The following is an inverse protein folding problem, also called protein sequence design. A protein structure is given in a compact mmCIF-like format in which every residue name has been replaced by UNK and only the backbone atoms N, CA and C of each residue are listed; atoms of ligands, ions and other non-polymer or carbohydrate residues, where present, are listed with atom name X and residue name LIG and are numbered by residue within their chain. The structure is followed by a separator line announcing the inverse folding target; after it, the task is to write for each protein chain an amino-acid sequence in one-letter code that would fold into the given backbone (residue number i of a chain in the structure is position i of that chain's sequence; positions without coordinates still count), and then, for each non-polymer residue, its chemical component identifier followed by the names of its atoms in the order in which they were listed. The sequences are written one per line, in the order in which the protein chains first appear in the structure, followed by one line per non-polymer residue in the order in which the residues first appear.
data_IF_685138366502
#
_entry.id   IF_685138366502
#
_cell.length_a   1.000
_cell.length_b   1.000
_cell.length_c   1.000
_cell.angle_alpha   90.00
_cell.angle_beta   90.00
_cell.angle_gamma   90.00
#
_symmetry.space_group_name_H-M   'P 1'
#
loop_
_entity.id
_entity.type
_entity.pdbx_description
1 polymer ?
#
# COMPACT_ATOMS: atom_id res chain seq x y z
N UNK A 1 16.50 -20.27 2.16
CA UNK A 1 15.36 -20.40 3.00
C UNK A 1 14.12 -20.67 1.78
N UNK A 2 13.28 -20.93 2.51
CA UNK A 2 11.85 -21.41 1.55
C UNK A 2 11.62 -21.07 0.21
N UNK A 3 11.80 -18.98 -0.01
CA UNK A 3 11.57 -18.17 -1.12
C UNK A 3 13.02 -19.05 -1.89
N UNK A 4 14.31 -19.24 -1.67
CA UNK A 4 14.65 -19.79 -2.35
C UNK A 4 14.73 -20.82 -2.85
N UNK A 5 13.90 -21.75 -2.56
CA UNK A 5 13.24 -23.17 -3.21
C UNK A 5 12.53 -22.48 -4.48
N UNK A 6 11.67 -21.62 -4.47
CA UNK A 6 10.98 -21.08 -5.37
C UNK A 6 11.73 -19.73 -6.23
N UNK A 7 12.49 -19.10 -5.57
CA UNK A 7 13.14 -18.06 -6.46
C UNK A 7 14.95 -18.43 -6.14
N UNK A 8 15.46 -19.40 -6.98
CA UNK A 8 17.11 -19.13 -6.48
C UNK A 8 18.07 -18.03 -6.50
N UNK A 9 17.51 -17.39 -7.18
CA UNK A 9 18.29 -15.71 -7.18
C UNK A 9 17.27 -14.74 -5.99
N UNK A 10 16.50 -15.11 -5.05
CA UNK A 10 16.43 -14.13 -3.86
C UNK A 10 16.85 -14.16 -3.24
N UNK A 11 17.26 -12.60 -3.14
CA UNK A 11 17.90 -11.93 -1.76
C UNK A 11 17.29 -10.92 -1.38
N UNK A 12 17.15 -10.61 -0.14
CA UNK A 12 16.52 -10.07 1.31
C UNK A 12 17.01 -8.49 0.54
N UNK A 13 17.98 -8.12 0.02
CA UNK A 13 18.36 -6.40 -0.55
C UNK A 13 17.74 -6.78 -1.79
N UNK A 14 18.10 -7.44 -2.54
CA UNK A 14 16.97 -6.90 -4.00
C UNK A 14 15.29 -7.04 -4.58
N UNK A 15 14.95 -7.71 -2.68
CA UNK A 15 13.30 -7.69 -2.01
C UNK A 15 13.45 -6.38 -1.82
N UNK A 16 14.41 -5.70 -0.91
CA UNK A 16 13.69 -4.48 -0.44
C UNK A 16 14.26 -3.16 -1.70
N UNK A 17 14.51 -3.72 -2.55
CA UNK A 17 14.91 -2.67 -3.59
C UNK A 17 13.51 -2.83 -4.44
N UNK A 18 12.97 -4.06 -4.63
CA UNK A 18 11.64 -4.19 -5.64
C UNK A 18 10.76 -3.36 -4.55
N UNK A 19 10.28 -3.21 -3.45
CA UNK A 19 9.93 -2.81 -2.50
C UNK A 19 9.88 -1.07 -2.33
N UNK A 20 10.72 -0.80 -2.67
CA UNK A 20 11.01 0.61 -2.09
C UNK A 20 10.79 0.88 -3.54
N UNK A 21 11.27 0.38 -4.62
CA UNK A 21 10.81 1.15 -6.47
C UNK A 21 9.80 0.86 -6.67
N UNK A 22 9.13 -0.17 -6.66
CA UNK A 22 7.68 -0.92 -7.05
C UNK A 22 6.68 -0.79 -6.29
N UNK A 23 6.44 -1.62 -5.31
CA UNK A 23 6.08 -2.39 -4.79
C UNK A 23 5.23 -1.30 -3.88
N UNK A 24 5.70 -0.95 -2.94
CA UNK A 24 5.35 0.30 -1.59
C UNK A 24 4.98 2.12 -2.26
N UNK A 25 5.81 1.92 -3.48
CA UNK A 25 5.25 3.31 -3.70
C UNK A 25 3.22 2.72 -4.83
N UNK A 26 3.25 2.28 -5.35
CA UNK A 26 2.22 1.34 -6.08
C UNK A 26 1.03 1.45 -5.28
N UNK A 27 1.29 0.91 -3.87
CA UNK A 27 0.00 0.46 -2.89
C UNK A 27 -0.48 1.60 -2.46
N UNK A 28 0.65 2.31 -1.87
CA UNK A 28 0.51 3.73 -0.86
C UNK A 28 0.04 4.47 -1.81
N UNK A 29 0.39 4.34 -3.08
CA UNK A 29 -0.42 5.68 -4.13
C UNK A 29 -2.06 5.31 -4.61
N UNK A 30 -1.74 4.27 -4.90
CA UNK A 30 -3.80 3.64 -4.79
C UNK A 30 -4.33 3.91 -3.80
N UNK A 31 -4.13 3.49 -2.64
CA UNK A 31 -4.81 3.95 -1.39
C UNK A 31 -4.90 5.31 -1.47
N UNK A 32 -4.25 6.22 -1.34
CA UNK A 32 -4.22 7.74 -1.26
C UNK A 32 -5.00 8.87 -2.32
N UNK A 33 -4.91 7.65 -3.60
CA UNK A 33 -5.50 8.11 -5.04
C UNK A 33 -7.48 7.61 -4.54
N UNK A 34 -7.56 6.62 -3.91
CA UNK A 34 -8.60 5.57 -4.14
C UNK A 34 -8.55 4.67 -5.43
N UNK A 35 -7.71 4.29 -5.82
CA UNK A 35 -7.87 3.41 -6.83
C UNK A 35 -7.69 2.06 -6.66
N UNK A 36 -9.08 1.17 -6.45
CA UNK A 36 -9.40 0.29 -6.02
C UNK A 36 -9.49 -0.85 -6.95
N UNK A 37 -8.80 -0.61 -8.63
CA UNK A 37 -8.65 -1.54 -9.26
C UNK A 37 -7.04 -2.46 -8.63
N UNK A 38 -6.57 -1.33 -8.61
CA UNK A 38 -5.12 -1.20 -8.86
C UNK A 38 -5.15 -2.38 -7.36
N UNK A 39 -5.57 -1.31 -6.05
CA UNK A 39 -5.71 -2.23 -4.63
C UNK A 39 -6.25 -3.97 -5.05
N UNK A 40 -7.01 -3.62 -5.98
CA UNK A 40 -7.88 -5.36 -5.74
C UNK A 40 -6.45 -6.09 -6.60
N UNK A 41 -5.19 -5.80 -7.02
CA UNK A 41 -4.29 -6.13 -7.67
C UNK A 41 -3.63 -6.85 -6.67
N UNK A 42 -3.25 -5.81 -6.16
CA UNK A 42 -2.10 -6.11 -5.14
C UNK A 42 -2.27 -6.54 -3.43
N UNK A 43 -3.43 -6.66 -3.78
CA UNK A 43 -3.94 -7.34 -1.95
C UNK A 43 -5.07 -8.29 -2.02
N UNK A 44 -4.96 -9.15 -1.06
CA UNK A 44 -5.54 -10.69 -0.63
C UNK A 44 -6.94 -9.94 -0.36
N UNK A 45 -7.84 -10.63 -0.77
CA UNK A 45 -9.24 -10.11 -0.98
C UNK A 45 -9.78 -9.44 0.72
N UNK A 46 -9.36 -9.93 1.97
CA UNK A 46 -9.69 -9.71 3.23
C UNK A 46 -9.29 -8.45 3.17
N UNK A 47 -7.87 -8.41 3.00
CA UNK A 47 -7.31 -6.91 3.48
C UNK A 47 -7.93 -5.45 2.14
N UNK A 48 -8.16 -6.02 1.14
CA UNK A 48 -8.72 -5.73 0.24
C UNK A 48 -10.46 -4.54 0.33
N UNK A 49 -10.46 -5.35 1.13
CA UNK A 49 -12.30 -5.46 1.28
C UNK A 49 -12.19 -4.22 2.52
N UNK A 50 -11.47 -4.32 3.29
CA UNK A 50 -10.69 -3.24 4.96
C UNK A 50 -10.47 -1.85 3.93
N UNK A 51 -9.39 -1.90 3.16
CA UNK A 51 -9.08 -0.61 2.54
C UNK A 51 -10.07 -0.04 1.62
N UNK A 52 -10.82 -0.66 1.06
CA UNK A 52 -11.88 -0.12 -0.08
C UNK A 52 -13.17 0.63 0.89
N UNK A 53 -13.77 -0.19 1.91
CA UNK A 53 -14.42 0.53 2.78
C UNK A 53 -14.43 1.88 2.25
N UNK A 54 -13.62 3.15 3.21
CA UNK A 54 -13.21 4.50 3.69
C UNK A 54 -13.39 4.98 1.83
N UNK A 55 -12.96 4.06 1.06
CA UNK A 55 -12.89 4.94 -0.47
C UNK A 55 -14.11 4.74 -0.88
N UNK A 56 -15.03 3.72 -0.81
CA UNK A 56 -16.29 3.64 -1.28
C UNK A 56 -17.07 4.89 -0.90
N UNK A 57 -16.63 4.91 0.39
CA UNK A 57 -18.09 5.37 1.41
C UNK A 57 -17.15 7.44 0.89
N UNK A 58 -16.02 8.16 0.53
CA UNK A 58 -15.67 9.04 0.30
C UNK A 58 -16.22 9.15 -1.05
N UNK A 59 -16.64 8.47 -2.09
CA UNK A 59 -16.64 8.25 -3.00
C UNK A 59 -18.48 8.54 -2.75
N UNK A 60 -19.48 7.63 -2.15
CA UNK A 60 -20.52 7.39 -2.32
C UNK A 60 -20.84 8.82 -1.99
N UNK A 61 -20.31 9.73 -1.46
CA UNK A 61 -20.41 11.54 -0.27
C UNK A 61 -20.75 12.59 -1.58
N UNK A 62 -19.37 11.90 -2.61
CA UNK A 62 -19.35 12.84 -3.39
C UNK A 62 -18.22 13.62 -3.21
N UNK A 63 -17.09 12.96 -2.11
CA UNK A 63 -15.88 13.42 -2.35
C UNK A 63 -14.78 13.06 -2.81
N UNK A 64 -13.63 13.40 -2.96
CA UNK A 64 -12.30 13.70 -3.79
C UNK A 64 -11.50 13.51 -2.65
N UNK A 65 -10.42 12.05 -2.91
CA UNK A 65 -8.84 11.75 -1.95
C UNK A 65 -7.79 12.85 -3.18
N UNK A 66 -7.44 13.61 -2.19
CA UNK A 66 -6.37 14.43 -2.93
C UNK A 66 -4.97 14.61 -2.06
N UNK A 67 -4.57 13.41 -1.46
CA UNK A 67 -3.93 13.21 -0.65
C UNK A 67 -2.50 12.67 -1.44
N UNK A 68 -1.35 13.27 -0.96
CA UNK A 68 -0.11 13.10 -1.55
C UNK A 68 0.80 12.42 -0.33
N UNK A 69 1.58 11.59 -1.23
CA UNK A 69 3.04 11.00 -0.60
C UNK A 69 4.02 11.93 -1.10
N UNK A 70 4.54 12.30 0.08
CA UNK A 70 5.96 13.05 -0.01
C UNK A 70 6.76 12.08 0.03
N UNK A 71 7.51 11.09 1.04
CA UNK A 71 8.60 10.56 1.33
C UNK A 71 8.74 9.15 1.82
N UNK A 72 9.26 8.20 1.87
CA UNK A 72 9.12 6.62 1.47
C UNK A 72 10.76 6.40 2.43
N UNK A 73 10.89 5.87 3.57
CA UNK A 73 11.86 6.01 4.25
C UNK A 73 12.00 4.33 5.12
N UNK A 74 13.41 4.39 5.85
CA UNK A 74 13.29 2.94 6.47
C UNK A 74 12.55 1.69 6.39
N UNK A 75 12.70 1.44 5.04
CA UNK A 75 12.47 -0.01 4.65
C UNK A 75 13.24 -1.28 4.96
N UNK A 76 12.41 -2.05 5.90
CA UNK A 76 13.49 -3.07 6.73
C UNK A 76 12.50 -4.66 6.37
N UNK A 77 13.12 -5.54 6.88
CA UNK A 77 12.39 -6.77 6.49
C UNK A 77 12.68 -7.15 8.22
N UNK A 78 11.27 -7.19 8.74
CA UNK A 78 11.63 -7.55 10.09
C UNK A 78 11.12 -9.09 10.34
N UNK A 79 9.95 -10.20 9.84
CA UNK A 79 10.11 -11.66 9.54
C UNK A 79 10.16 -11.89 8.68
N UNK A 80 10.23 -13.17 8.73
CA UNK A 80 10.00 -14.01 7.86
C UNK A 80 8.97 -15.30 8.17
N UNK A 81 7.66 -15.75 7.92
CA UNK A 81 6.85 -16.57 8.26
C UNK A 81 6.40 -17.60 7.49
N UNK A 82 6.30 -19.07 8.02
CA UNK A 82 5.55 -19.58 7.06
C UNK A 82 4.29 -19.83 7.44
N UNK A 83 3.13 -19.87 6.60
CA UNK A 83 2.03 -19.94 6.31
C UNK A 83 1.26 -20.60 5.76
N UNK A 84 0.01 -21.19 5.76
CA UNK A 84 -0.44 -22.71 5.19
C UNK A 84 -0.86 -21.47 3.63
N UNK A 85 -0.87 -20.49 3.50
CA UNK A 85 -0.80 -20.04 1.73
C UNK A 85 1.01 -20.06 1.46
N UNK A 86 1.86 -20.22 2.53
CA UNK A 86 2.94 -20.28 1.54
C UNK A 86 4.06 -19.06 2.60
N UNK A 87 5.41 -18.88 2.31
CA UNK A 87 5.79 -17.97 2.91
C UNK A 87 5.74 -16.70 3.14
N UNK A 88 5.64 -15.95 4.29
CA UNK A 88 5.14 -14.46 4.30
C UNK A 88 6.36 -13.31 4.52
N UNK A 89 6.14 -12.94 3.99
CA UNK A 89 7.74 -11.53 4.40
C UNK A 89 6.98 -10.31 4.82
N UNK A 90 7.10 -10.16 6.31
CA UNK A 90 6.83 -8.69 6.92
C UNK A 90 8.06 -7.58 6.62
N UNK A 91 7.54 -6.58 6.11
CA UNK A 91 8.17 -5.72 6.06
C UNK A 91 7.66 -4.38 6.93
N UNK A 92 9.03 -3.56 7.52
CA UNK A 92 8.35 -2.20 7.57
C UNK A 92 9.04 -1.16 6.69
N UNK A 93 8.36 0.33 7.13
CA UNK A 93 8.98 1.42 6.25
C UNK A 93 8.28 2.46 7.04
N UNK A 94 8.54 3.76 6.90
CA UNK A 94 7.77 4.79 7.15
C UNK A 94 7.57 5.91 5.84
N UNK A 95 6.31 6.32 6.05
CA UNK A 95 5.97 7.00 4.57
C UNK A 95 5.56 8.46 5.58
N UNK A 96 5.98 9.60 4.94
CA UNK A 96 5.31 11.40 5.07
C UNK A 96 4.39 11.06 4.11
N UNK A 97 3.30 11.53 4.24
CA UNK A 97 1.98 11.89 3.60
C UNK A 97 1.20 13.23 3.97
N UNK A 98 1.01 14.13 3.09
CA UNK A 98 -0.62 14.96 3.22
C UNK A 98 -1.47 14.38 3.14
N UNK A 99 -2.33 14.39 3.96
CA UNK A 99 -3.90 13.52 3.80
C UNK A 99 -4.96 15.11 3.36
N UNK A 100 -5.26 14.80 2.39
CA UNK A 100 -6.53 15.68 1.79
C UNK A 100 -7.78 15.15 1.20
N UNK A 101 -8.78 15.35 1.70
CA UNK A 101 -10.17 14.70 1.06
C UNK A 101 -11.26 16.23 1.00
N UNK A 102 -11.75 15.97 0.00
CA UNK A 102 -12.61 17.60 -0.87
C UNK A 102 -13.38 17.23 -1.55
N UNK A 103 -14.51 18.40 -0.99
CA UNK A 103 -15.99 18.04 -1.56
C UNK A 103 -16.10 18.56 -3.22
N UNK A 104 -16.97 18.17 -3.90
CA UNK A 104 -16.92 18.43 -5.22
C UNK A 104 -17.26 20.25 -5.80
N UNK A 105 -17.22 21.03 -4.42
CA UNK A 105 -16.08 22.25 -4.82
C UNK A 105 -15.15 23.03 -4.40
N UNK A 106 -14.15 21.89 -4.11
CA UNK A 106 -12.96 21.56 -4.17
C UNK A 106 -12.35 22.37 -2.67
N UNK A 107 -13.29 21.91 -1.63
CA UNK A 107 -13.39 22.62 -0.22
C UNK A 107 -12.28 21.56 0.34
N UNK A 108 -11.50 21.63 1.58
CA UNK A 108 -10.91 20.55 2.28
C UNK A 108 -12.14 20.01 3.14
N UNK A 109 -12.44 18.73 3.53
CA UNK A 109 -13.15 18.66 4.43
C UNK A 109 -12.68 17.88 5.67
N UNK A 110 -11.26 17.04 5.33
CA UNK A 110 -10.25 16.62 5.94
C UNK A 110 -9.40 16.72 5.75
N UNK A 111 -8.33 16.92 6.86
CA UNK A 111 -6.83 16.88 6.43
C UNK A 111 -6.22 18.07 6.60
N UNK A 112 -5.18 18.63 6.53
CA UNK A 112 -4.28 20.06 6.40
C UNK A 112 -2.92 19.49 5.81
#
# INVERSE_FOLDING_TARGET
TEVCKIDPNFTSQKFLEDCANDIIPNILEAMVRGNMEILKDWCYEGVFNILSTPIKQCRELGYRLDSKILDIENIELVMGKMMDQGPVLVITFQSQQIMCVRDSKDKVIEGD
#
